data_IF_100286105167
#
_entry.id   IF_100286105167
#
_cell.length_a   1.000
_cell.length_b   1.000
_cell.length_c   1.000
_cell.angle_alpha   90.00
_cell.angle_beta   90.00
_cell.angle_gamma   90.00
#
_symmetry.space_group_name_H-M   'P 1'
#
loop_
_entity.id
_entity.type
_entity.pdbx_description
1 polymer ?
#
# COMPACT_ATOMS: atom_id res chain seq x y z
N UNK A 1 17.52 -6.72 7.80
CA UNK A 1 17.25 -9.04 8.96
C UNK A 1 17.68 -9.28 6.95
N UNK A 2 17.06 -9.36 5.93
CA UNK A 2 17.32 -10.44 4.80
C UNK A 2 18.74 -10.20 4.75
N UNK A 3 19.18 -8.97 4.01
CA UNK A 3 20.89 -9.35 4.12
C UNK A 3 21.66 -10.26 5.17
N UNK A 4 21.56 -10.19 6.62
CA UNK A 4 21.55 -11.32 7.43
C UNK A 4 21.77 -12.67 7.40
N UNK A 5 20.47 -12.96 7.01
CA UNK A 5 19.86 -14.20 6.96
C UNK A 5 20.67 -14.66 5.81
N UNK A 6 20.95 -13.80 4.58
CA UNK A 6 21.61 -14.32 2.91
C UNK A 6 23.19 -14.82 3.57
N UNK A 7 24.23 -14.10 4.77
CA UNK A 7 24.77 -13.92 5.06
C UNK A 7 25.38 -14.86 6.11
N UNK A 8 24.51 -15.43 6.68
CA UNK A 8 24.27 -16.87 8.28
C UNK A 8 24.46 -17.70 7.37
N UNK A 9 25.95 -18.52 8.33
CA UNK A 9 26.64 -19.88 8.15
C UNK A 9 26.30 -20.75 8.96
N UNK A 10 25.33 -20.27 10.14
CA UNK A 10 24.65 -20.70 11.16
C UNK A 10 22.94 -20.93 11.39
N UNK A 11 22.35 -21.70 11.86
CA UNK A 11 21.02 -21.50 12.07
C UNK A 11 20.96 -20.52 13.40
N UNK A 12 21.38 -20.14 14.22
CA UNK A 12 21.01 -19.24 15.01
C UNK A 12 21.43 -17.50 14.03
N UNK A 13 22.80 -17.34 13.02
CA UNK A 13 22.50 -16.28 12.25
C UNK A 13 20.81 -16.04 11.50
N UNK A 14 20.60 -17.49 10.79
CA UNK A 14 20.01 -16.98 9.98
C UNK A 14 18.02 -16.90 10.84
N UNK A 15 18.23 -17.54 12.16
CA UNK A 15 17.44 -17.15 13.35
C UNK A 15 16.98 -15.80 13.75
N UNK A 16 18.31 -15.14 13.46
CA UNK A 16 18.65 -13.79 14.26
C UNK A 16 18.17 -12.82 13.37
N UNK A 17 18.42 -13.06 11.87
CA UNK A 17 18.14 -12.68 10.70
C UNK A 17 16.28 -12.04 10.30
N UNK A 18 15.69 -13.41 10.69
CA UNK A 18 14.76 -13.79 10.78
C UNK A 18 13.65 -12.70 11.94
N UNK A 19 14.29 -12.54 13.24
CA UNK A 19 13.49 -12.02 14.38
C UNK A 19 13.73 -10.37 14.01
N UNK A 20 14.98 -9.69 12.74
CA UNK A 20 14.88 -8.53 12.30
C UNK A 20 13.95 -8.24 11.56
N UNK A 21 13.61 -9.17 10.86
CA UNK A 21 13.04 -9.04 9.57
C UNK A 21 11.45 -8.90 10.26
N UNK A 22 11.05 -9.69 11.13
CA UNK A 22 9.59 -9.58 12.02
C UNK A 22 9.23 -8.76 12.89
N UNK A 23 10.27 -7.95 13.20
CA UNK A 23 9.83 -6.80 13.42
C UNK A 23 8.66 -5.48 12.30
N UNK A 24 9.14 -5.90 10.94
CA UNK A 24 8.25 -5.16 10.60
C UNK A 24 6.97 -5.67 9.61
N UNK A 25 7.48 -6.92 9.20
CA UNK A 25 7.00 -7.85 8.20
C UNK A 25 5.20 -7.87 8.86
N UNK A 26 5.16 -8.20 9.85
CA UNK A 26 3.87 -8.41 9.89
C UNK A 26 3.00 -7.08 10.15
N UNK A 27 3.78 -6.16 10.39
CA UNK A 27 2.72 -5.01 10.38
C UNK A 27 2.57 -4.28 8.63
N UNK A 28 3.12 -4.69 7.75
CA UNK A 28 2.92 -4.57 6.56
C UNK A 28 1.53 -4.42 5.82
N UNK A 29 0.63 -5.26 5.99
CA UNK A 29 -0.57 -5.57 5.52
C UNK A 29 -1.54 -4.82 6.35
N UNK A 30 -1.33 -4.34 7.54
CA UNK A 30 -2.02 -3.86 8.65
C UNK A 30 -1.69 -2.02 8.04
N UNK A 31 -0.41 -1.87 7.65
CA UNK A 31 -0.03 -0.03 7.05
C UNK A 31 -1.05 -0.09 5.70
N UNK A 32 -0.81 -1.23 5.22
CA UNK A 32 -1.05 -1.07 3.63
C UNK A 32 -2.57 -1.26 3.78
N UNK A 33 -3.26 -1.19 4.29
CA UNK A 33 -5.18 -1.22 4.40
C UNK A 33 -5.62 -0.07 4.88
N UNK A 34 -4.66 0.54 6.06
CA UNK A 34 -4.90 1.65 6.46
C UNK A 34 -4.57 2.81 5.61
N UNK A 35 -3.41 2.67 5.13
CA UNK A 35 -3.05 3.96 3.96
C UNK A 35 -4.18 3.41 2.93
N UNK A 36 -4.32 2.84 2.25
CA UNK A 36 -5.29 3.08 1.30
C UNK A 36 -6.48 2.75 1.81
N UNK A 37 -7.42 3.04 2.74
CA UNK A 37 -8.47 3.30 3.03
C UNK A 37 -8.34 4.86 3.07
N UNK A 38 -7.63 5.49 3.59
CA UNK A 38 -7.30 6.74 3.67
C UNK A 38 -6.96 7.45 2.83
N UNK A 39 -5.86 7.18 1.46
CA UNK A 39 -5.58 7.69 0.16
C UNK A 39 -6.89 7.39 -0.42
N UNK A 40 -8.22 6.50 -0.52
CA UNK A 40 -8.95 6.20 -1.53
C UNK A 40 -10.48 6.87 -0.50
N UNK A 41 -10.41 7.98 0.55
CA UNK A 41 -11.36 8.31 0.78
C UNK A 41 -12.73 7.74 1.77
N UNK A 42 -11.86 6.49 2.70
CA UNK A 42 -12.99 5.41 3.39
C UNK A 42 -12.66 5.72 4.45
N UNK A 43 -12.31 6.82 4.92
CA UNK A 43 -11.55 6.70 6.66
C UNK A 43 -12.75 6.47 7.25
N UNK A 44 -13.97 6.24 7.16
CA UNK A 44 -15.20 5.37 7.91
C UNK A 44 -14.62 4.06 8.17
N UNK A 45 -14.27 3.65 7.41
CA UNK A 45 -13.99 2.56 7.61
C UNK A 45 -12.36 2.39 8.53
N UNK A 46 -12.11 3.13 9.27
CA UNK A 46 -10.64 3.60 10.21
C UNK A 46 -11.48 3.54 11.63
N UNK A 47 -11.71 2.52 11.82
CA UNK A 47 -12.32 2.77 13.10
C UNK A 47 -11.70 1.71 13.75
N UNK A 48 -11.84 1.42 15.27
CA UNK A 48 -11.69 0.50 16.31
C UNK A 48 -11.97 -1.02 15.86
N UNK A 49 -13.07 -1.11 15.33
CA UNK A 49 -13.72 -2.84 15.08
C UNK A 49 -12.70 -3.03 13.91
N UNK A 50 -12.49 -2.14 12.88
CA UNK A 50 -11.38 -2.76 11.80
C UNK A 50 -10.20 -2.41 12.17
N UNK A 51 -9.45 -1.99 12.96
CA UNK A 51 -8.13 -1.36 12.88
C UNK A 51 -7.71 -2.94 14.05
N UNK A 52 -8.40 -2.93 14.94
CA UNK A 52 -7.96 -3.87 16.09
C UNK A 52 -8.41 -5.35 15.78
N UNK A 53 -8.93 -5.82 14.95
CA UNK A 53 -8.79 -6.88 14.08
C UNK A 53 -7.43 -7.34 13.55
N UNK A 54 -7.56 -6.54 12.56
CA UNK A 54 -6.06 -6.33 11.59
C UNK A 54 -4.64 -6.34 12.24
N UNK A 55 -4.67 -5.25 13.71
CA UNK A 55 -3.15 -4.84 14.23
C UNK A 55 -3.51 -6.44 15.52
N UNK A 56 -4.22 -6.99 15.59
CA UNK A 56 -4.21 -8.44 16.27
C UNK A 56 -3.47 -8.87 15.76
N UNK A 57 -3.95 -9.73 14.49
CA UNK A 57 -3.41 -10.33 14.38
C UNK A 57 -1.47 -10.29 13.56
N UNK A 58 -1.42 -9.08 13.40
CA UNK A 58 0.00 -8.56 13.42
C UNK A 58 0.75 -8.81 14.52
N UNK A 59 0.26 -8.02 15.70
CA UNK A 59 0.93 -8.57 16.65
C UNK A 59 1.12 -10.41 17.39
N UNK A 60 -0.10 -10.85 17.10
CA UNK A 60 -0.12 -12.34 17.71
C UNK A 60 1.43 -12.93 16.40
N UNK A 61 0.95 -12.43 15.33
CA UNK A 61 2.36 -13.33 14.22
C UNK A 61 3.50 -13.43 15.05
N UNK A 62 3.83 -11.43 15.33
CA UNK A 62 4.95 -10.95 15.84
C UNK A 62 5.60 -11.97 17.34
N UNK A 63 4.85 -12.07 18.02
CA UNK A 63 4.72 -12.78 19.56
C UNK A 63 4.50 -14.18 18.82
N UNK A 64 4.18 -15.08 18.12
CA UNK A 64 4.50 -16.35 17.59
C UNK A 64 5.93 -16.49 16.90
N UNK A 65 6.45 -15.80 15.84
CA UNK A 65 7.75 -15.84 15.33
C UNK A 65 8.77 -15.81 16.64
N UNK A 66 8.92 -15.18 17.68
CA UNK A 66 9.80 -14.48 18.76
C UNK A 66 9.89 -15.93 19.55
N UNK A 67 8.26 -16.53 19.42
CA UNK A 67 8.49 -17.69 21.28
C UNK A 67 8.33 -19.07 20.02
N UNK A 68 8.72 -18.50 18.83
CA UNK A 68 8.35 -20.29 17.99
C UNK A 68 8.75 -21.09 18.50
N UNK A 69 10.30 -21.18 19.08
CA UNK A 69 11.36 -22.63 19.58
C UNK A 69 10.18 -23.19 20.86
N UNK A 70 9.17 -22.27 21.53
CA UNK A 70 8.49 -23.41 22.20
C UNK A 70 7.41 -24.17 21.92
N UNK A 71 6.64 -23.86 20.61
CA UNK A 71 5.68 -24.10 20.41
C UNK A 71 5.39 -24.32 18.64
N UNK A 72 6.23 -23.80 17.84
CA UNK A 72 7.00 -24.98 16.28
C UNK A 72 5.40 -24.21 15.83
N UNK A 73 4.83 -23.12 15.80
CA UNK A 73 3.73 -22.81 15.26
C UNK A 73 3.74 -22.03 13.84
N UNK A 74 4.68 -21.10 13.88
CA UNK A 74 4.71 -20.44 12.90
C UNK A 74 6.22 -21.28 12.03
N UNK A 75 7.20 -21.30 12.42
CA UNK A 75 7.96 -22.51 11.55
C UNK A 75 7.84 -24.01 12.27
N UNK A 76 7.91 -24.81 11.81
CA UNK A 76 8.01 -26.25 12.42
C UNK A 76 9.40 -26.37 12.53
N UNK A 77 9.99 -26.34 11.50
CA UNK A 77 11.59 -26.56 11.77
C UNK A 77 12.45 -25.64 11.27
N UNK A 78 13.78 -25.38 11.05
CA UNK A 78 14.47 -24.52 9.95
C UNK A 78 16.00 -25.21 10.03
N UNK A 79 16.09 -25.77 8.83
CA UNK A 79 17.44 -26.47 8.13
C UNK A 79 18.26 -25.64 7.38
N UNK A 80 19.44 -26.48 7.44
CA UNK A 80 20.60 -25.64 6.63
C UNK A 80 20.76 -26.40 5.16
N UNK A 81 20.67 -26.06 4.29
CA UNK A 81 21.07 -26.86 3.14
C UNK A 81 21.94 -26.11 2.35
N UNK A 82 23.46 -27.07 2.67
CA UNK A 82 24.44 -26.94 2.11
C UNK A 82 25.21 -27.23 1.01
N UNK A 83 23.57 -27.61 0.06
CA UNK A 83 23.90 -28.01 -1.10
C UNK A 83 24.27 -27.33 -2.30
N UNK A 84 23.97 -26.11 -2.03
CA UNK A 84 24.04 -25.12 -3.09
C UNK A 84 25.71 -24.69 -2.99
N UNK A 85 25.77 -22.77 -3.97
CA UNK A 85 26.78 -22.94 -3.69
C UNK A 85 27.41 -21.91 -2.52
N UNK A 86 26.11 -21.70 -1.59
CA UNK A 86 25.83 -20.98 -0.12
C UNK A 86 24.76 -21.70 0.71
N UNK A 87 25.03 -21.21 2.06
CA UNK A 87 24.24 -22.13 2.86
C UNK A 87 22.37 -21.31 2.57
N UNK A 88 21.59 -22.15 2.53
CA UNK A 88 20.55 -21.47 2.18
C UNK A 88 19.22 -22.21 3.27
N UNK A 89 18.63 -21.17 4.72
CA UNK A 89 17.72 -21.49 5.56
C UNK A 89 16.14 -22.24 4.72
N UNK A 90 16.18 -23.72 4.78
CA UNK A 90 14.90 -24.51 4.60
C UNK A 90 13.77 -24.04 5.64
N UNK A 91 13.32 -23.17 5.57
CA UNK A 91 11.75 -22.75 6.55
C UNK A 91 10.63 -23.64 6.63
N UNK A 92 10.68 -24.84 7.24
CA UNK A 92 9.54 -25.59 7.02
C UNK A 92 8.11 -25.25 7.93
N UNK A 93 7.20 -24.49 7.19
CA UNK A 93 6.35 -23.84 7.08
C UNK A 93 4.85 -24.16 8.05
N UNK A 94 4.66 -23.80 9.30
CA UNK A 94 3.68 -23.65 10.24
C UNK A 94 2.01 -23.71 10.13
N UNK A 95 1.58 -24.06 10.81
CA UNK A 95 0.08 -23.95 10.79
C UNK A 95 -0.51 -22.12 10.99
N UNK A 96 0.26 -21.45 11.51
CA UNK A 96 -0.23 -20.07 12.10
C UNK A 96 0.72 -19.15 10.85
N UNK A 97 1.69 -19.79 9.88
CA UNK A 97 2.65 -19.04 9.16
C UNK A 97 1.38 -19.17 7.94
N UNK A 98 0.54 -20.07 7.52
CA UNK A 98 -0.33 -19.84 6.58
C UNK A 98 -1.43 -18.66 6.79
N UNK A 99 -2.09 -18.57 7.74
CA UNK A 99 -2.94 -17.80 8.83
C UNK A 99 -2.43 -16.03 8.27
N UNK A 100 -0.84 -16.11 8.64
CA UNK A 100 -0.59 -14.93 8.36
C UNK A 100 -0.30 -14.17 6.78
N UNK A 101 -0.24 -15.59 5.60
CA UNK A 101 0.02 -15.11 4.12
C UNK A 101 -1.43 -14.98 3.99
N UNK A 102 -2.20 -15.42 4.54
CA UNK A 102 -3.85 -15.02 4.15
C UNK A 102 -4.21 -14.28 4.16
N UNK A 103 -3.62 -13.67 5.52
CA UNK A 103 -3.73 -12.17 6.02
C UNK A 103 -3.05 -11.04 5.03
N UNK A 104 -1.72 -11.58 4.71
CA UNK A 104 -1.15 -10.38 3.80
C UNK A 104 -1.63 -10.76 2.49
N UNK A 105 -1.96 -11.32 1.72
CA UNK A 105 -2.83 -11.75 0.60
C UNK A 105 -3.87 -10.70 0.12
N UNK A 106 -4.77 -11.69 1.26
CA UNK A 106 -6.68 -10.64 1.59
C UNK A 106 -6.38 -8.99 1.79
N UNK A 107 -4.92 -8.84 2.64
CA UNK A 107 -4.57 -7.40 2.70
C UNK A 107 -4.57 -6.62 1.18
N UNK A 108 -3.56 -7.19 1.24
CA UNK A 108 -3.33 -6.72 -0.39
C UNK A 108 -3.96 -6.26 -1.33
N UNK A 109 -4.83 -8.17 -1.67
CA UNK A 109 -6.00 -7.87 -2.72
C UNK A 109 -6.87 -6.22 -2.23
N UNK A 110 -7.50 -6.48 -1.20
CA UNK A 110 -8.18 -5.56 -0.70
C UNK A 110 -7.93 -3.99 -1.12
N UNK A 111 -6.40 -3.86 -0.72
CA UNK A 111 -5.69 -2.74 -1.20
C UNK A 111 -6.04 -2.14 -2.25
N UNK A 112 -5.42 -3.51 -3.50
CA UNK A 112 -5.66 -2.80 -4.85
C UNK A 112 -7.18 -2.60 -5.05
N UNK A 113 -7.87 -3.42 -4.92
CA UNK A 113 -9.03 -3.12 -5.30
C UNK A 113 -9.79 -2.06 -5.15
N UNK A 114 -9.70 -1.44 -3.84
CA UNK A 114 -9.84 0.11 -3.34
C UNK A 114 -8.92 1.01 -4.24
N UNK A 115 -7.93 0.99 -4.55
CA UNK A 115 -7.37 1.64 -5.36
C UNK A 115 -7.58 1.90 -6.98
N UNK A 116 -8.38 0.46 -7.41
CA UNK A 116 -8.39 0.57 -8.52
C UNK A 116 -10.45 0.93 -9.02
N UNK A 117 -11.04 0.91 -7.71
CA UNK A 117 -12.42 1.57 -7.38
C UNK A 117 -11.93 3.49 -7.69
N UNK A 118 -11.01 3.85 -6.84
CA UNK A 118 -10.70 4.52 -6.80
C UNK A 118 -10.26 5.58 -8.19
N UNK A 119 -9.55 4.73 -8.64
CA UNK A 119 -8.52 5.71 -9.93
C UNK A 119 -9.65 6.09 -11.10
N UNK A 120 -11.03 5.50 -11.50
CA UNK A 120 -12.18 5.75 -11.62
C UNK A 120 -13.07 6.74 -11.25
N UNK A 121 -12.53 6.96 -10.25
CA UNK A 121 -13.02 8.37 -9.01
C UNK A 121 -12.77 9.69 -9.19
N UNK A 122 -11.51 9.05 -9.22
CA UNK A 122 -9.84 10.00 -8.88
C UNK A 122 -9.75 11.53 -9.75
N UNK A 123 -9.67 12.33 -9.83
CA UNK A 123 -9.17 13.53 -10.90
C UNK A 123 -7.96 13.17 -11.28
N UNK A 124 -7.70 13.85 -12.26
CA UNK A 124 -6.71 13.68 -13.35
C UNK A 124 -5.46 14.11 -12.15
N UNK A 125 -5.17 14.95 -11.66
CA UNK A 125 -3.96 15.26 -10.98
C UNK A 125 -3.62 13.86 -10.04
N UNK A 126 -4.68 13.14 -9.09
CA UNK A 126 -4.56 11.92 -8.24
C UNK A 126 -4.13 10.79 -8.94
N UNK A 127 -4.83 10.74 -10.41
CA UNK A 127 -4.77 9.55 -11.13
C UNK A 127 -3.63 8.62 -10.84
N UNK A 128 -2.48 9.90 -11.24
CA UNK A 128 -1.04 9.50 -11.48
C UNK A 128 -0.65 8.80 -10.47
N UNK A 129 -0.74 9.51 -8.90
CA UNK A 129 -0.54 8.88 -7.14
C UNK A 129 -1.24 7.76 -7.22
N UNK A 130 -2.27 7.42 -7.71
CA UNK A 130 -3.23 6.19 -7.42
C UNK A 130 -2.71 4.39 -8.36
N UNK A 131 -1.66 5.13 -9.78
CA UNK A 131 -1.39 4.66 -10.36
C UNK A 131 -0.18 4.14 -9.87
N UNK A 132 1.31 4.51 -9.14
CA UNK A 132 2.41 4.70 -8.59
C UNK A 132 1.94 3.53 -7.81
N UNK A 133 1.17 3.67 -6.48
CA UNK A 133 0.77 3.13 -5.32
C UNK A 133 0.23 2.10 -5.58
N UNK A 134 -0.66 1.91 -6.69
CA UNK A 134 -0.88 0.44 -7.41
C UNK A 134 0.14 -0.16 -7.82
N UNK A 135 0.70 -0.18 -8.82
CA UNK A 135 2.09 -0.54 -9.56
C UNK A 135 3.03 -0.99 -8.47
N UNK A 136 3.23 0.05 -7.67
CA UNK A 136 4.68 -0.25 -6.50
C UNK A 136 4.24 -1.51 -5.71
N UNK A 137 2.57 -1.46 -5.87
CA UNK A 137 2.26 -3.05 -4.29
C UNK A 137 2.10 -3.90 -5.14
N UNK A 138 2.16 -3.89 -6.49
CA UNK A 138 1.87 -5.40 -7.20
C UNK A 138 3.27 -6.06 -7.63
N UNK A 139 4.48 -5.28 -7.09
CA UNK A 139 5.68 -5.96 -7.52
C UNK A 139 6.30 -7.14 -6.27
N UNK A 140 6.13 -6.40 -5.32
CA UNK A 140 6.44 -7.20 -4.32
C UNK A 140 4.95 -8.22 -4.01
N UNK A 141 4.46 -8.16 -4.22
CA UNK A 141 3.17 -9.05 -4.30
C UNK A 141 3.32 -10.14 -4.99
N UNK A 142 3.69 -9.52 -6.33
CA UNK A 142 3.79 -11.34 -7.16
C UNK A 142 5.33 -11.91 -6.91
N UNK A 143 6.24 -11.05 -6.42
CA UNK A 143 7.42 -11.68 -5.42
C UNK A 143 7.10 -12.56 -4.62
N UNK A 144 6.15 -12.56 -4.00
CA UNK A 144 5.73 -13.01 -2.58
C UNK A 144 5.24 -14.10 -2.96
N UNK A 145 4.27 -14.14 -4.28
CA UNK A 145 3.30 -15.44 -4.51
C UNK A 145 4.24 -16.49 -6.02
N UNK A 146 5.48 -16.04 -6.02
CA UNK A 146 6.26 -16.67 -6.58
C UNK A 146 6.99 -17.38 -5.74
N UNK A 147 7.46 -16.93 -4.59
CA UNK A 147 8.12 -17.80 -3.98
C UNK A 147 7.47 -18.50 -3.16
N UNK A 148 5.47 -18.50 -2.96
CA UNK A 148 4.64 -19.43 -2.14
C UNK A 148 4.57 -20.28 -3.05
N UNK A 149 4.74 -20.31 -4.50
CA UNK A 149 4.35 -21.29 -5.00
C UNK A 149 5.44 -22.22 -5.77
N UNK A 150 6.67 -22.03 -5.34
CA UNK A 150 7.70 -22.81 -5.84
C UNK A 150 8.32 -21.86 -6.29
N UNK A 151 8.40 -21.08 -7.68
CA UNK A 151 8.68 -20.58 -8.65
C UNK A 151 10.07 -19.58 -8.37
N UNK A 152 10.29 -19.37 -7.34
CA UNK A 152 11.82 -18.48 -6.84
C UNK A 152 12.53 -19.29 -7.28
N UNK A 153 14.03 -18.56 -7.44
CA UNK A 153 15.60 -19.02 -8.26
C UNK A 153 15.69 -19.75 -6.96
N UNK A 154 16.27 -20.58 -6.94
CA UNK A 154 16.66 -21.41 -5.58
C UNK A 154 16.24 -21.62 -4.17
N UNK A 155 14.88 -21.43 -4.64
CA UNK A 155 14.20 -21.23 -3.79
C UNK A 155 14.32 -20.08 -2.54
N UNK A 156 14.91 -19.30 -2.57
CA UNK A 156 15.41 -17.95 -2.12
C UNK A 156 14.15 -16.76 -2.16
N UNK A 157 13.38 -16.07 -1.36
CA UNK A 157 12.46 -15.30 -1.14
C UNK A 157 12.87 -13.89 -1.67
N UNK A 158 12.81 -13.74 -3.06
CA UNK A 158 13.13 -12.57 -3.89
C UNK A 158 12.28 -11.38 -3.43
N UNK A 159 11.18 -11.06 -2.80
CA UNK A 159 9.86 -10.42 -2.27
C UNK A 159 11.28 -9.57 -1.44
N UNK A 160 12.24 -9.66 -0.33
CA UNK A 160 12.47 -8.10 -0.11
C UNK A 160 13.26 -7.21 -0.87
N UNK A 161 14.02 -8.15 -2.60
CA UNK A 161 14.93 -7.34 -3.06
C UNK A 161 13.46 -6.51 -4.32
N UNK A 162 12.92 -6.71 -4.34
CA UNK A 162 11.67 -6.57 -5.16
C UNK A 162 10.95 -5.42 -4.39
N UNK A 163 10.94 -4.92 -3.24
CA UNK A 163 10.44 -4.10 -2.24
C UNK A 163 11.45 -3.07 -1.99
N UNK A 164 12.45 -3.70 -2.39
CA UNK A 164 13.63 -2.37 -2.11
C UNK A 164 13.19 -1.37 -3.85
N UNK A 165 13.00 -2.22 -4.46
CA UNK A 165 12.59 -1.63 -6.16
C UNK A 165 11.52 -0.53 -5.63
N UNK A 166 10.11 -1.71 -4.95
CA UNK A 166 9.04 -0.65 -4.80
C UNK A 166 9.52 0.20 -4.21
N UNK A 167 10.30 0.75 -2.86
CA UNK A 167 10.51 1.81 -2.03
C UNK A 167 10.92 2.80 -2.91
N UNK A 168 11.96 2.70 -4.34
CA UNK A 168 12.22 3.35 -5.06
C UNK A 168 10.96 4.34 -5.66
N UNK A 169 10.39 3.30 -6.52
CA UNK A 169 9.07 4.04 -7.08
C UNK A 169 8.24 4.80 -5.95
N UNK A 170 7.98 4.29 -5.23
CA UNK A 170 7.11 5.21 -3.82
C UNK A 170 7.97 6.30 -3.46
N UNK A 171 8.96 6.37 -3.33
CA UNK A 171 9.84 7.57 -3.37
C UNK A 171 9.83 8.41 -4.15
N UNK A 172 10.36 8.37 -5.54
CA UNK A 172 9.74 9.24 -6.77
C UNK A 172 8.18 9.22 -6.93
N UNK A 173 7.31 8.53 -6.48
CA UNK A 173 6.22 8.82 -6.38
C UNK A 173 5.47 9.84 -5.65
N UNK A 174 6.63 10.36 -3.85
CA UNK A 174 6.34 11.08 -3.15
C UNK A 174 6.84 11.95 -3.14
N UNK A 175 8.46 12.10 -4.29
CA UNK A 175 8.63 13.64 -4.18
C UNK A 175 7.91 14.44 -5.66
N UNK A 176 7.77 13.50 -6.41
CA UNK A 176 7.52 14.10 -8.31
C UNK A 176 5.94 14.17 -7.86
N UNK A 177 5.24 13.12 -7.44
CA UNK A 177 3.82 13.39 -7.61
C UNK A 177 3.06 13.91 -6.03
N UNK A 178 3.90 14.20 -5.52
CA UNK A 178 3.66 14.50 -4.06
C UNK A 178 2.52 13.64 -2.92
N UNK A 179 2.80 12.68 -3.20
CA UNK A 179 1.63 11.83 -2.63
C UNK A 179 0.65 11.54 -1.17
N UNK A 180 1.99 12.51 -0.56
CA UNK A 180 1.57 12.97 1.15
C UNK A 180 1.02 14.47 1.22
N UNK A 181 0.85 14.98 0.06
CA UNK A 181 -0.07 16.28 0.28
C UNK A 181 -1.56 16.86 -0.07
N UNK A 182 -1.85 16.32 1.16
CA UNK A 182 -3.18 16.06 1.71
C UNK A 182 -3.71 17.71 1.52
N UNK A 183 -3.22 19.13 1.27
CA UNK A 183 -3.56 20.04 1.06
C UNK A 183 -4.54 20.08 -0.03
N UNK A 184 -4.94 19.63 -1.28
CA UNK A 184 -5.41 19.46 -1.78
C UNK A 184 -6.75 19.28 -1.98
N UNK A 185 -7.11 18.18 -1.32
CA UNK A 185 -8.38 17.42 -0.76
C UNK A 185 -8.74 18.18 0.50
N UNK A 186 -8.08 18.85 1.50
CA UNK A 186 -8.56 19.48 2.48
C UNK A 186 -9.56 20.95 1.91
N UNK A 187 -8.48 21.17 0.49
CA UNK A 187 -8.99 22.81 -0.02
C UNK A 187 -10.35 22.13 -0.87
N UNK A 188 -10.44 21.16 -1.40
CA UNK A 188 -11.46 21.15 -2.23
C UNK A 188 -12.52 20.69 -1.51
N UNK A 189 -12.94 20.29 -0.48
CA UNK A 189 -13.52 19.94 0.52
C UNK A 189 -14.02 21.25 1.22
N UNK A 190 -13.11 22.14 1.35
CA UNK A 190 -13.73 23.30 1.97
C UNK A 190 -14.32 24.03 0.69
N UNK A 191 -13.81 24.48 -0.40
CA UNK A 191 -14.52 25.08 -1.33
C UNK A 191 -15.69 23.97 -2.25
N UNK A 192 -16.16 23.22 -1.92
CA UNK A 192 -17.19 22.20 -2.38
C UNK A 192 -18.19 22.47 -0.92
N UNK A 193 -17.88 22.49 0.28
CA UNK A 193 -18.45 23.13 1.59
C UNK A 193 -19.57 24.47 1.61
N UNK A 194 -18.90 25.55 0.51
CA UNK A 194 -18.54 27.00 0.71
C UNK A 194 -20.25 26.79 0.38
N UNK A 195 -20.94 27.95 0.92
CA UNK A 195 -22.59 28.51 0.08
C UNK A 195 -22.31 28.93 -0.80
N UNK A 196 -21.20 29.74 -0.83
CA UNK A 196 -21.16 30.89 -2.05
C UNK A 196 -20.54 30.20 -3.34
N UNK A 197 -20.69 30.56 -4.47
CA UNK A 197 -20.68 30.45 -5.66
C UNK A 197 -19.11 30.21 -5.97
N UNK A 198 -18.32 29.65 -6.02
CA UNK A 198 -16.77 29.58 -6.35
C UNK A 198 -16.18 29.10 -7.41
N UNK A 199 -15.47 29.89 -8.30
CA UNK A 199 -14.96 29.82 -9.42
C UNK A 199 -13.59 29.84 -9.55
N UNK A 200 -12.80 28.56 -10.32
CA UNK A 200 -11.54 28.64 -10.39
C UNK A 200 -11.06 28.77 -11.47
N UNK A 201 -10.16 29.63 -11.74
CA UNK A 201 -9.68 29.88 -13.21
C UNK A 201 -7.86 29.72 -13.87
N UNK A 202 -7.78 29.44 -14.62
CA UNK A 202 -6.22 29.65 -14.80
C UNK A 202 -6.08 31.16 -15.33
N UNK A 203 -4.75 31.52 -15.76
CA UNK A 203 -4.52 32.30 -16.32
C UNK A 203 -4.82 32.61 -18.04
N UNK A 204 -5.44 32.09 -18.09
CA UNK A 204 -6.16 32.17 -19.72
C UNK A 204 -7.71 32.44 -19.21
N UNK A 205 -7.90 32.67 -18.05
CA UNK A 205 -9.29 32.81 -17.83
C UNK A 205 -10.34 31.86 -17.95
N UNK A 206 -9.75 30.49 -18.02
CA UNK A 206 -10.68 29.25 -18.18
C UNK A 206 -10.46 28.48 -17.20
N UNK A 207 -12.25 28.26 -17.04
CA UNK A 207 -12.32 27.67 -15.57
C UNK A 207 -11.65 26.06 -15.27
N UNK A 208 -11.05 26.36 -14.51
CA UNK A 208 -10.72 24.91 -14.16
C UNK A 208 -11.06 23.94 -13.00
N UNK A 209 -12.14 24.80 -12.30
CA UNK A 209 -13.08 23.98 -11.18
C UNK A 209 -13.96 25.33 -10.53
N UNK A 210 -14.95 24.43 -10.24
CA UNK A 210 -16.81 24.89 -10.03
C UNK A 210 -17.12 24.72 -8.68
N UNK A 211 -17.21 25.06 -7.65
CA UNK A 211 -18.03 24.67 -6.65
C UNK A 211 -19.58 23.96 -6.68
N UNK A 212 -20.25 22.96 -6.11
CA UNK A 212 -21.84 23.11 -6.13
C UNK A 212 -22.91 24.36 -6.02
N UNK A 213 -22.56 25.36 -5.16
CA UNK A 213 -22.82 26.24 -5.20
C UNK A 213 -23.02 26.81 -6.78
N UNK A 214 -21.62 27.03 -7.07
CA UNK A 214 -21.58 27.90 -8.35
C UNK A 214 -22.04 26.91 -9.58
N UNK A 215 -21.86 25.57 -9.80
CA UNK A 215 -23.26 24.80 -10.45
C UNK A 215 -24.51 25.11 -10.49
N UNK A 216 -24.81 25.29 -9.13
CA UNK A 216 -26.25 25.50 -9.23
C UNK A 216 -27.02 26.75 -9.53
N UNK A 217 -25.89 27.78 -9.13
CA UNK A 217 -25.96 29.19 -9.48
C UNK A 217 -26.47 29.47 -10.88
N UNK A 218 -25.18 28.89 -11.89
CA UNK A 218 -25.21 28.93 -13.46
C UNK A 218 -26.00 27.80 -13.88
N UNK A 219 -26.70 27.14 -13.23
CA UNK A 219 -27.50 26.07 -13.94
C UNK A 219 -27.13 24.91 -15.04
N UNK A 220 -25.69 24.94 -14.59
CA UNK A 220 -24.75 24.00 -15.83
C UNK A 220 -24.12 22.66 -15.23
N UNK A 221 -23.71 21.54 -15.63
CA UNK A 221 -23.25 20.42 -15.58
C UNK A 221 -21.76 21.06 -15.67
N UNK A 222 -21.13 20.26 -14.62
CA UNK A 222 -19.68 20.74 -14.15
C UNK A 222 -18.55 20.19 -15.50
N UNK A 223 -18.82 19.40 -16.37
CA UNK A 223 -18.64 18.62 -17.17
C UNK A 223 -18.69 19.66 -18.88
N UNK A 224 -19.75 20.86 -18.55
CA UNK A 224 -19.76 21.92 -20.00
C UNK A 224 -18.96 22.81 -19.32
N UNK A 225 -18.96 23.06 -18.37
CA UNK A 225 -18.07 24.35 -18.00
C UNK A 225 -16.90 24.31 -17.88
N UNK A 226 -16.00 23.29 -17.64
CA UNK A 226 -14.51 22.85 -17.56
C UNK A 226 -13.92 23.93 -18.68
N UNK A 227 -12.60 24.60 -18.73
CA UNK A 227 -11.78 24.73 -20.06
C UNK A 227 -12.79 25.78 -20.61
N UNK A 228 -14.00 26.03 -20.32
CA UNK A 228 -14.56 27.63 -21.12
C UNK A 228 -13.97 28.90 -20.68
N UNK A 229 -14.11 29.78 -21.27
CA UNK A 229 -13.38 31.26 -21.36
C UNK A 229 -14.37 31.65 -20.48
N UNK A 230 -14.05 32.67 -19.14
CA UNK A 230 -15.31 32.95 -18.40
C UNK A 230 -15.93 34.16 -19.08
N UNK A 231 -14.96 35.25 -20.17
CA UNK A 231 -15.78 36.19 -20.98
C UNK A 231 -16.37 36.09 -22.17
N UNK A 232 -16.86 34.19 -22.37
CA UNK A 232 -17.25 34.47 -23.09
C UNK A 232 -18.69 33.59 -23.87
N UNK A 233 -19.49 33.51 -22.02
CA UNK A 233 -20.18 31.98 -21.80
C UNK A 233 -21.19 32.90 -21.15
N UNK A 234 -20.84 33.94 -20.19
CA UNK A 234 -21.61 34.23 -18.95
C UNK A 234 -22.43 35.76 -19.36
N UNK A 235 -21.98 36.17 -20.78
CA UNK A 235 -23.65 37.50 -20.82
C UNK A 235 -24.63 36.89 -21.53
#
# INVERSE_FOLDING_TARGET
>A
GYVLELNGTSIEEFRFGLYIEYLGIPFIPFFWIVFTLQITENQKFINWKTIMPLLSISCITLVLNYTNQYHNLYYKDIQLDNSGQFPVALLIKGPWYWVHIAYINVATLLGNVLLVKYLFKASKVYRNQVLIMFFGSLFPWIGHILYQIGLSPEGIDISPVVLSFSGIVYSLGLFYFRILDLVPIALEHVIDSMKGAVIITDLQKRIVNINPSGRKLLNRSHSILIGKKIDNDFN
#
